data_IF_453170918274
#
_entry.id   IF_453170918274
#
_cell.length_a   1.000
_cell.length_b   1.000
_cell.length_c   1.000
_cell.angle_alpha   90.00
_cell.angle_beta   90.00
_cell.angle_gamma   90.00
#
_symmetry.space_group_name_H-M   'P 1'
#
loop_
_entity.id
_entity.type
_entity.pdbx_description
1 polymer ?
#
# COMPACT_ATOMS: atom_id res chain seq x y z
N UNK A 1 17.44 -41.05 34.66
CA UNK A 1 16.51 -41.62 34.00
C UNK A 1 16.12 -40.37 32.35
N UNK A 2 16.55 -40.23 31.42
CA UNK A 2 16.15 -39.44 30.44
C UNK A 2 14.19 -39.33 29.47
N UNK A 3 13.66 -38.25 30.38
CA UNK A 3 12.24 -37.48 29.88
C UNK A 3 12.28 -37.77 28.91
N UNK A 4 12.04 -38.53 27.73
CA UNK A 4 11.30 -38.49 26.70
C UNK A 4 9.91 -37.44 26.15
N UNK A 5 9.84 -36.24 26.20
CA UNK A 5 8.99 -35.15 26.01
C UNK A 5 8.66 -35.59 24.39
N UNK A 6 7.26 -37.01 23.98
CA UNK A 6 6.86 -36.39 22.67
C UNK A 6 6.11 -34.96 22.48
N UNK A 7 6.23 -34.28 21.81
CA UNK A 7 5.48 -33.14 21.32
C UNK A 7 4.32 -33.63 20.01
N UNK A 8 3.43 -33.50 20.66
CA UNK A 8 2.22 -33.59 19.57
C UNK A 8 1.44 -32.46 18.99
N UNK A 9 2.15 -32.25 18.09
CA UNK A 9 1.61 -30.78 17.35
C UNK A 9 0.22 -31.27 16.93
N UNK A 10 -0.93 -30.56 17.27
CA UNK A 10 -2.11 -30.39 17.23
C UNK A 10 -2.65 -29.93 15.75
N UNK A 11 -3.80 -30.21 14.98
CA UNK A 11 -4.09 -29.70 13.51
C UNK A 11 -4.26 -28.17 13.80
N UNK A 12 -5.06 -27.71 14.36
CA UNK A 12 -4.79 -26.12 14.72
C UNK A 12 -3.11 -25.91 14.93
N UNK A 13 -2.56 -26.28 15.71
CA UNK A 13 -0.74 -25.92 15.86
C UNK A 13 -0.52 -26.25 14.66
N UNK A 14 -0.36 -26.93 12.93
CA UNK A 14 0.00 -26.91 12.54
C UNK A 14 -0.64 -25.94 11.31
N UNK A 15 -1.57 -25.84 11.04
CA UNK A 15 -2.83 -24.46 10.60
C UNK A 15 -1.56 -23.01 11.07
N UNK A 16 -1.96 -23.10 12.04
CA UNK A 16 -0.80 -22.05 12.66
C UNK A 16 0.67 -21.75 12.18
N UNK A 17 1.49 -23.16 12.20
CA UNK A 17 2.81 -23.20 11.87
C UNK A 17 3.01 -22.79 10.29
N UNK A 18 1.64 -22.92 9.01
CA UNK A 18 1.34 -22.83 7.73
C UNK A 18 1.38 -21.55 7.27
N UNK A 19 0.54 -20.78 8.55
CA UNK A 19 0.31 -18.98 8.56
C UNK A 19 1.67 -18.62 8.44
N UNK A 20 2.07 -18.81 9.66
CA UNK A 20 3.83 -18.31 10.10
C UNK A 20 4.51 -18.14 8.69
N UNK A 21 4.68 -19.69 7.92
CA UNK A 21 5.51 -19.88 6.80
C UNK A 21 4.90 -18.89 5.71
N UNK A 22 3.45 -18.83 5.88
CA UNK A 22 2.68 -18.35 4.37
C UNK A 22 3.50 -16.78 4.46
N UNK A 23 3.09 -15.95 6.21
CA UNK A 23 3.57 -14.67 6.09
C UNK A 23 5.10 -14.55 5.67
N UNK A 24 5.79 -15.52 6.35
CA UNK A 24 7.48 -15.04 5.97
C UNK A 24 7.72 -15.41 4.50
N UNK A 25 7.07 -16.02 3.61
CA UNK A 25 7.22 -15.83 2.05
C UNK A 25 6.85 -15.27 1.13
N UNK A 26 4.96 -14.50 1.97
CA UNK A 26 4.64 -13.64 1.15
C UNK A 26 4.93 -11.96 1.66
N UNK A 27 4.78 -11.09 0.71
CA UNK A 27 4.79 -9.70 0.99
C UNK A 27 3.40 -9.09 0.54
N UNK A 28 3.14 -8.02 0.37
CA UNK A 28 2.18 -7.12 -0.29
C UNK A 28 2.57 -5.99 -0.31
N UNK A 29 2.96 -5.85 -1.81
CA UNK A 29 3.07 -3.94 -2.62
C UNK A 29 1.87 -3.50 -2.73
N UNK A 30 1.92 -2.20 -2.57
CA UNK A 30 0.57 -1.54 -2.56
C UNK A 30 1.39 -0.40 -3.24
N UNK A 31 0.53 0.38 -4.62
CA UNK A 31 1.25 1.40 -4.91
C UNK A 31 0.56 1.64 -6.29
N UNK A 32 1.08 2.06 -7.46
CA UNK A 32 0.79 2.26 -8.74
C UNK A 32 2.09 0.56 -10.02
N UNK A 33 1.46 0.26 -10.00
CA UNK A 33 2.27 -1.30 -10.87
C UNK A 33 2.34 -0.69 -12.05
N UNK A 34 3.71 -0.71 -12.71
CA UNK A 34 4.08 -0.82 -13.74
C UNK A 34 3.04 -1.32 -15.08
N UNK A 35 3.16 -0.66 -15.98
CA UNK A 35 2.45 -0.75 -17.01
C UNK A 35 0.85 -1.18 -17.12
N UNK A 36 0.36 -0.14 -15.98
CA UNK A 36 -0.99 0.19 -15.53
C UNK A 36 -1.31 1.28 -16.58
N UNK A 37 -0.51 2.08 -17.60
CA UNK A 37 -1.09 3.15 -18.66
C UNK A 37 -0.31 4.26 -18.60
N UNK A 38 -0.76 4.85 -19.08
CA UNK A 38 -0.46 6.85 -19.16
C UNK A 38 -1.36 7.76 -19.11
N UNK A 39 -1.31 8.80 -18.78
CA UNK A 39 -1.89 9.96 -18.77
C UNK A 39 -1.03 10.72 -19.59
N UNK A 40 -1.85 11.82 -20.43
CA UNK A 40 -1.47 12.99 -21.49
C UNK A 40 0.56 12.15 -21.60
N UNK A 41 0.04 11.04 -22.45
CA UNK A 41 1.39 10.75 -23.08
C UNK A 41 2.94 10.14 -22.37
N UNK A 42 2.36 10.70 -20.55
CA UNK A 42 3.33 9.88 -19.65
C UNK A 42 3.18 8.92 -18.75
N UNK A 43 4.03 7.98 -18.60
CA UNK A 43 3.44 6.69 -17.75
C UNK A 43 3.11 7.22 -16.25
N UNK A 44 2.05 6.47 -15.88
CA UNK A 44 1.65 6.80 -14.74
C UNK A 44 2.38 6.77 -13.12
N UNK A 45 3.32 5.80 -13.66
CA UNK A 45 4.19 5.26 -12.54
C UNK A 45 5.62 6.75 -12.18
N UNK A 46 6.09 7.05 -13.29
CA UNK A 46 6.57 8.13 -13.50
C UNK A 46 5.93 9.77 -12.61
N UNK A 47 4.48 9.17 -13.49
CA UNK A 47 3.62 10.89 -12.79
C UNK A 47 4.39 10.59 -11.15
N UNK A 48 3.58 9.44 -10.62
CA UNK A 48 3.70 9.37 -9.73
C UNK A 48 4.95 9.81 -8.90
N UNK A 49 5.91 9.00 -9.28
CA UNK A 49 7.14 9.43 -9.23
C UNK A 49 7.63 10.69 -8.63
N UNK A 50 7.32 11.60 -9.91
CA UNK A 50 7.57 13.13 -9.89
C UNK A 50 6.89 13.81 -8.96
N UNK A 51 5.85 13.37 -8.74
CA UNK A 51 4.96 14.07 -7.68
C UNK A 51 5.89 13.75 -6.38
N UNK A 52 6.03 12.53 -5.88
CA UNK A 52 6.19 11.76 -4.81
C UNK A 52 7.64 12.45 -4.23
N UNK A 53 8.71 12.78 -4.86
CA UNK A 53 9.84 12.73 -5.09
C UNK A 53 9.90 14.56 -5.36
N UNK A 54 9.50 15.14 -6.14
CA UNK A 54 9.67 16.36 -6.82
C UNK A 54 10.65 16.01 -7.89
N UNK A 55 10.64 17.66 -8.87
CA UNK A 55 11.87 17.52 -9.65
C UNK A 55 12.25 18.97 -9.60
N UNK A 56 13.45 19.41 -10.65
CA UNK A 56 13.76 20.77 -10.50
C UNK A 56 12.71 21.59 -11.11
N UNK A 57 11.51 21.58 -11.44
CA UNK A 57 9.80 21.73 -11.66
C UNK A 57 8.62 21.64 -11.37
N UNK A 58 8.90 20.33 -10.05
CA UNK A 58 7.64 20.20 -9.85
C UNK A 58 8.04 19.93 -8.23
N UNK A 59 7.50 20.65 -7.27
CA UNK A 59 7.53 20.58 -6.02
C UNK A 59 6.95 19.02 -5.61
N UNK A 60 7.42 18.34 -4.39
CA UNK A 60 7.50 17.24 -3.97
C UNK A 60 6.41 17.09 -3.11
N UNK A 61 5.24 16.22 -3.61
CA UNK A 61 4.22 15.70 -2.69
C UNK A 61 4.19 14.72 -1.99
N UNK A 62 4.56 14.57 -0.82
CA UNK A 62 4.91 12.82 -0.53
C UNK A 62 3.61 11.92 -0.44
N UNK A 63 2.53 12.11 -1.39
CA UNK A 63 1.30 11.27 -1.00
C UNK A 63 1.43 9.65 -1.06
N UNK A 64 2.41 9.17 -1.10
CA UNK A 64 2.70 7.67 -0.78
C UNK A 64 3.42 7.74 0.85
N UNK A 65 4.19 8.81 0.84
CA UNK A 65 4.96 8.73 2.59
C UNK A 65 3.85 9.01 3.52
N UNK A 66 3.17 10.27 2.74
CA UNK A 66 2.30 11.18 4.12
C UNK A 66 0.85 10.19 4.15
N UNK A 67 0.49 9.54 3.48
CA UNK A 67 -0.61 8.02 3.88
C UNK A 67 0.05 7.45 4.81
N UNK A 68 1.02 7.23 5.27
CA UNK A 68 1.72 6.31 6.68
C UNK A 68 1.81 7.25 7.43
N UNK A 69 2.47 7.93 7.29
CA UNK A 69 3.01 9.13 8.46
C UNK A 69 1.63 9.72 8.88
N UNK A 70 0.18 10.20 8.34
CA UNK A 70 -0.54 11.01 9.15
C UNK A 70 -1.55 10.25 9.54
N UNK A 71 -1.59 9.00 8.94
CA UNK A 71 -2.24 7.75 9.60
C UNK A 71 -1.97 6.45 10.17
N UNK A 72 -0.69 6.67 11.21
CA UNK A 72 0.45 6.21 11.52
C UNK A 72 -0.76 5.32 12.95
N UNK A 73 -1.44 5.94 13.67
CA UNK A 73 -2.37 5.67 14.35
C UNK A 73 -3.40 4.62 14.02
N UNK A 74 -3.76 4.77 12.89
CA UNK A 74 -5.37 4.28 12.05
C UNK A 74 -4.78 2.93 12.04
N UNK A 75 -3.26 2.94 11.09
CA UNK A 75 -2.56 1.70 10.57
C UNK A 75 -2.13 0.87 11.81
N UNK A 76 -1.36 1.42 12.69
CA UNK A 76 -1.20 0.38 13.83
C UNK A 76 -3.14 -0.08 14.76
N UNK A 77 -3.65 0.22 14.67
CA UNK A 77 -4.57 0.10 14.95
C UNK A 77 -5.92 -1.06 13.86
N UNK A 78 -5.34 -0.98 13.26
CA UNK A 78 -5.63 -1.99 11.67
C UNK A 78 -5.23 -2.94 11.80
N UNK A 79 -3.76 -3.09 11.75
CA UNK A 79 -2.79 -3.93 12.16
C UNK A 79 -2.77 -5.01 13.45
N UNK A 80 -3.01 -4.55 14.48
CA UNK A 80 -3.86 -5.41 15.64
C UNK A 80 -4.50 -6.10 16.02
N UNK A 81 -5.83 -5.34 14.58
CA UNK A 81 -7.10 -6.38 14.33
C UNK A 81 -6.23 -7.45 13.58
N UNK A 82 -5.57 -7.38 12.51
CA UNK A 82 -5.24 -8.21 11.60
C UNK A 82 -4.55 -9.43 12.49
N UNK A 83 -3.84 -8.93 13.04
CA UNK A 83 -3.02 -9.81 13.78
C UNK A 83 -3.96 -10.54 14.85
N UNK A 84 -5.02 -10.23 15.34
CA UNK A 84 -6.21 -10.58 15.98
C UNK A 84 -6.49 -11.91 15.05
N UNK A 85 -7.08 -11.74 14.18
CA UNK A 85 -7.54 -12.40 13.30
C UNK A 85 -6.55 -13.61 12.76
N UNK A 86 -5.22 -13.66 12.63
CA UNK A 86 -4.43 -14.54 12.89
C UNK A 86 -4.32 -15.66 13.41
N UNK A 87 -4.45 -14.56 14.82
CA UNK A 87 -4.31 -15.86 15.74
C UNK A 87 -5.74 -16.22 16.01
N UNK A 88 -6.57 -15.92 15.65
CA UNK A 88 -8.06 -17.20 15.42
C UNK A 88 -8.06 -17.69 14.54
N UNK A 89 -7.03 -17.67 13.26
CA UNK A 89 -7.01 -18.90 12.82
C UNK A 89 -7.40 -18.37 11.38
N UNK A 90 -7.10 -16.91 10.80
CA UNK A 90 -7.34 -16.06 9.44
C UNK A 90 -6.15 -16.89 8.55
N UNK A 91 -5.90 -16.68 7.10
CA UNK A 91 -5.02 -16.73 6.18
C UNK A 91 -3.94 -15.73 6.48
N UNK A 92 -3.09 -16.34 6.08
CA UNK A 92 -1.74 -15.17 5.95
C UNK A 92 -2.13 -14.14 4.61
N UNK A 93 -3.00 -14.96 3.39
CA UNK A 93 -3.14 -14.29 2.26
C UNK A 93 -4.44 -13.43 2.38
N UNK A 94 -5.35 -13.67 2.76
CA UNK A 94 -6.40 -13.05 3.62
C UNK A 94 -6.32 -11.84 4.23
N UNK A 95 -5.29 -11.39 5.31
CA UNK A 95 -4.74 -10.42 5.85
C UNK A 95 -4.59 -9.27 4.93
N UNK A 96 -3.48 -10.28 4.01
CA UNK A 96 -2.72 -9.30 3.08
C UNK A 96 -3.60 -8.87 2.26
N UNK A 97 -4.62 -9.17 1.50
CA UNK A 97 -5.28 -8.81 0.90
C UNK A 97 -6.33 -7.48 1.65
N UNK A 98 -6.59 -7.54 2.81
CA UNK A 98 -7.10 -6.78 4.16
C UNK A 98 -6.13 -5.60 4.03
N UNK A 99 -5.09 -6.14 4.11
CA UNK A 99 -3.94 -4.82 4.32
C UNK A 99 -3.77 -4.02 3.05
N UNK A 100 -4.30 -4.54 1.55
CA UNK A 100 -3.67 -3.83 0.48
C UNK A 100 -4.64 -3.29 0.59
N UNK A 101 -6.33 -3.46 0.54
CA UNK A 101 -7.11 -2.60 0.26
C UNK A 101 -7.06 -1.06 1.35
N UNK A 102 -6.76 -1.49 2.53
CA UNK A 102 -6.91 -0.38 3.60
C UNK A 102 -5.75 0.43 3.09
N UNK A 103 -4.71 -0.24 2.80
CA UNK A 103 -3.98 1.07 2.38
C UNK A 103 -4.02 1.94 1.11
N UNK A 104 -4.67 0.88 0.00
CA UNK A 104 -4.49 1.22 -0.89
C UNK A 104 -5.92 2.59 -0.71
N UNK A 105 -6.62 2.27 0.24
CA UNK A 105 -7.76 3.20 0.50
C UNK A 105 -7.16 4.32 1.26
N UNK A 106 -6.05 4.73 1.92
CA UNK A 106 -5.64 5.61 2.63
C UNK A 106 -4.71 6.23 1.88
N UNK A 107 -4.13 5.86 0.99
CA UNK A 107 -3.44 6.15 -0.27
C UNK A 107 -4.34 7.15 -1.28
N UNK A 108 -5.47 6.84 -1.36
CA UNK A 108 -6.36 7.23 -2.67
C UNK A 108 -6.69 8.78 -1.75
N UNK A 109 -7.22 8.75 -0.88
CA UNK A 109 -7.91 9.67 0.27
C UNK A 109 -6.80 10.68 0.67
N UNK A 110 -5.53 10.38 0.64
CA UNK A 110 -4.14 11.43 1.00
C UNK A 110 -4.38 12.37 -0.72
N UNK A 111 -3.91 11.48 -1.68
CA UNK A 111 -4.57 11.95 -2.64
C UNK A 111 -5.07 12.97 -2.89
N UNK A 112 -6.47 13.09 -2.69
CA UNK A 112 -7.25 13.88 -2.77
C UNK A 112 -7.39 15.28 -1.06
N UNK A 113 -7.07 14.82 -0.23
CA UNK A 113 -7.09 15.12 0.79
C UNK A 113 -5.86 16.37 1.46
N UNK A 114 -4.95 15.46 1.12
CA UNK A 114 -3.50 15.66 1.49
C UNK A 114 -2.86 17.44 1.25
N UNK A 115 -2.43 18.18 2.49
CA UNK A 115 -2.16 19.18 2.24
C UNK A 115 -0.49 19.04 1.79
N UNK A 116 -0.91 19.53 0.39
CA UNK A 116 0.40 19.75 -0.97
C UNK A 116 0.85 20.70 -1.21
N UNK A 117 1.74 21.31 -1.56
CA UNK A 117 2.08 22.55 -2.13
C UNK A 117 1.01 22.72 -3.45
N UNK A 118 0.46 23.87 -3.65
CA UNK A 118 -0.46 24.57 -4.63
C UNK A 118 0.08 23.77 -6.01
N UNK A 119 -0.69 24.08 -7.16
CA UNK A 119 -0.46 23.73 -8.31
C UNK A 119 -0.10 25.96 -8.67
N UNK A 120 0.86 25.50 -9.60
CA UNK A 120 1.00 27.17 -10.15
C UNK A 120 -0.54 27.72 -10.87
N UNK A 121 -0.67 28.75 -10.57
CA UNK A 121 -1.87 29.84 -11.22
C UNK A 121 -1.91 29.16 -12.64
N UNK A 122 -0.87 28.90 -13.01
CA UNK A 122 -1.18 28.48 -14.67
C UNK A 122 -1.45 27.23 -15.15
N UNK A 123 -0.82 26.42 -14.32
CA UNK A 123 -1.58 24.61 -14.01
C UNK A 123 -2.85 25.07 -13.78
N UNK A 124 -3.53 25.77 -12.88
CA UNK A 124 -4.73 25.89 -12.21
C UNK A 124 -5.90 26.07 -13.79
N UNK A 125 -5.11 26.81 -14.61
CA UNK A 125 -6.11 27.30 -15.53
C UNK A 125 -6.44 26.23 -16.66
N UNK A 126 -4.69 25.41 -16.85
CA UNK A 126 -4.96 24.40 -18.22
C UNK A 126 -5.62 23.34 -17.35
N UNK A 127 -5.75 22.74 -16.31
CA UNK A 127 -6.22 21.82 -16.07
C UNK A 127 -7.58 21.55 -14.99
N UNK A 128 -7.81 23.11 -14.73
CA UNK A 128 -9.34 23.63 -14.63
C UNK A 128 -9.75 23.13 -12.83
N UNK A 129 -8.94 22.90 -12.83
CA UNK A 129 -8.96 22.80 -10.94
C UNK A 129 -7.81 22.63 -10.42
N UNK A 130 -7.87 23.30 -8.98
CA UNK A 130 -6.70 23.46 -8.21
C UNK A 130 -6.43 22.42 -7.47
N UNK A 131 -6.85 21.49 -7.47
CA UNK A 131 -6.53 19.82 -7.01
C UNK A 131 -4.72 19.41 -7.49
N UNK A 132 -3.44 19.57 -6.52
CA UNK A 132 -2.83 19.13 -7.02
C UNK A 132 -2.07 17.73 -7.45
N UNK A 133 -2.60 16.97 -7.39
CA UNK A 133 -2.47 15.51 -7.56
C UNK A 133 -3.33 15.10 -8.40
N UNK A 134 -4.71 15.81 -8.54
CA UNK A 134 -5.56 15.05 -9.73
C UNK A 134 -5.45 16.06 -11.17
N UNK A 135 -5.64 15.27 -12.04
CA UNK A 135 -5.61 16.00 -13.16
C UNK A 135 -7.24 15.52 -13.70
N UNK A 136 -6.46 13.91 -14.63
CA UNK A 136 -7.70 12.65 -14.81
C UNK A 136 -8.09 12.67 -13.88
N UNK A 137 -7.25 12.38 -12.92
CA UNK A 137 -7.90 11.21 -11.93
C UNK A 137 -6.91 9.91 -11.93
N UNK A 138 -6.38 9.66 -12.99
CA UNK A 138 -6.09 8.36 -13.46
C UNK A 138 -5.30 7.82 -12.26
N UNK A 139 -4.08 8.58 -12.21
CA UNK A 139 -2.86 8.24 -11.00
C UNK A 139 -3.47 7.90 -9.81
N UNK A 140 -4.85 8.43 -9.31
CA UNK A 140 -5.58 8.04 -8.08
C UNK A 140 -6.20 6.79 -8.57
N UNK A 141 -7.36 6.23 -9.86
CA UNK A 141 -7.62 5.15 -10.04
C UNK A 141 -6.39 4.35 -10.39
N UNK A 142 -5.18 4.48 -10.23
CA UNK A 142 -4.12 2.96 -10.78
C UNK A 142 -3.53 2.88 -9.88
N UNK A 143 -3.78 3.42 -8.65
CA UNK A 143 -3.22 3.01 -7.07
C UNK A 143 -3.71 1.33 -6.79
N UNK A 144 -3.25 0.07 -6.70
CA UNK A 144 -3.60 -0.84 -6.10
C UNK A 144 -2.97 -1.46 -5.33
N UNK A 145 -2.82 -3.06 -5.38
CA UNK A 145 -2.09 -3.92 -4.39
C UNK A 145 -1.91 -5.23 -5.49
N UNK A 146 -0.24 -5.73 -5.05
CA UNK A 146 -0.59 -7.09 -5.38
C UNK A 146 0.08 -7.99 -4.35
N UNK A 147 -0.29 -9.25 -4.07
CA UNK A 147 0.56 -10.35 -3.02
C UNK A 147 1.59 -11.04 -4.10
N UNK A 148 2.74 -11.29 -3.41
CA UNK A 148 3.64 -11.80 -4.35
C UNK A 148 4.61 -12.65 -3.78
N UNK A 149 5.46 -13.82 -3.60
CA UNK A 149 6.09 -14.27 -2.76
C UNK A 149 7.88 -13.23 -2.36
N UNK A 150 7.89 -13.01 -1.28
CA UNK A 150 9.08 -11.86 -1.20
C UNK A 150 10.54 -12.45 -2.27
N UNK A 151 11.11 -10.99 -2.85
CA UNK A 151 12.24 -11.15 -3.70
C UNK A 151 11.62 -11.77 -4.83
N UNK A 152 10.50 -11.96 -5.46
CA UNK A 152 9.53 -11.78 -6.60
C UNK A 152 10.26 -10.75 -7.92
N UNK A 153 11.33 -11.09 -9.00
CA UNK A 153 11.31 -9.74 -9.64
C UNK A 153 9.94 -9.25 -10.01
N UNK A 154 9.85 -7.71 -10.03
CA UNK A 154 8.72 -7.33 -10.96
C UNK A 154 8.86 -7.04 -12.17
#
# INVERSE_FOLDING_TARGET
>A
MAVKVREKVTADGKKFQKMLEDLDKLEVRIGIQQGVGSDNGVDLVDIAMFNELGTVHIPSRPFLRDSVDAHSSEINAFLQSMRTQLVKGGSAEDVLKKIGVFQKGLIQKEIVNGDFVPNSPETIKRKGSDKPLIDTGRMRQSINYVIQEKGGAD
#
